data_IF_273457466861
#
_entry.id   IF_273457466861
#
_cell.length_a   1.000
_cell.length_b   1.000
_cell.length_c   1.000
_cell.angle_alpha   90.00
_cell.angle_beta   90.00
_cell.angle_gamma   90.00
#
_symmetry.space_group_name_H-M   'P 1'
#
loop_
_entity.id
_entity.type
_entity.pdbx_description
1 polymer ?
#
# COMPACT_ATOMS: atom_id res chain seq x y z
N UNK A 1 29.47 -37.94 2.10
CA UNK A 1 29.61 -38.67 3.25
C UNK A 1 29.20 -37.98 4.59
N UNK A 2 28.04 -38.51 4.87
CA UNK A 2 27.24 -38.35 6.00
C UNK A 2 28.15 -38.14 7.69
N UNK A 3 27.79 -37.12 8.08
CA UNK A 3 28.38 -37.00 9.41
C UNK A 3 27.79 -37.52 10.22
N UNK A 4 28.12 -37.48 11.55
CA UNK A 4 27.33 -37.88 12.97
C UNK A 4 25.87 -36.92 13.20
N UNK A 5 25.83 -36.29 12.97
CA UNK A 5 24.64 -35.06 12.55
C UNK A 5 23.34 -35.64 11.56
N UNK A 6 23.92 -36.58 10.70
CA UNK A 6 22.89 -36.53 9.78
C UNK A 6 23.04 -35.87 8.09
N UNK A 7 24.13 -34.89 8.49
CA UNK A 7 24.60 -33.95 7.28
C UNK A 7 25.19 -34.58 6.41
N UNK A 8 24.85 -34.48 5.03
CA UNK A 8 25.54 -34.63 3.67
C UNK A 8 27.00 -33.66 3.58
N UNK A 9 28.08 -34.19 3.44
CA UNK A 9 29.19 -33.37 2.50
C UNK A 9 28.70 -34.26 0.88
N UNK A 10 28.24 -33.06 0.46
CA UNK A 10 28.22 -33.11 -1.01
C UNK A 10 29.09 -32.41 -1.89
N UNK A 11 29.72 -32.99 -3.23
CA UNK A 11 30.38 -31.92 -3.92
C UNK A 11 30.10 -30.84 -4.62
N UNK A 12 30.44 -29.40 -4.51
CA UNK A 12 29.96 -28.35 -5.11
C UNK A 12 29.35 -28.35 -6.11
N UNK A 13 30.40 -29.08 -7.26
CA UNK A 13 29.64 -29.53 -8.86
C UNK A 13 28.32 -30.57 -8.76
N UNK A 14 28.05 -30.96 -7.61
CA UNK A 14 27.07 -31.61 -7.84
C UNK A 14 25.53 -30.24 -7.07
N UNK A 15 26.22 -29.92 -5.81
CA UNK A 15 25.47 -28.70 -5.17
C UNK A 15 24.64 -27.30 -6.38
N UNK A 16 26.12 -27.44 -7.15
CA UNK A 16 25.23 -26.21 -7.81
C UNK A 16 24.82 -26.45 -9.32
N UNK A 17 24.80 -28.25 -9.71
CA UNK A 17 23.73 -28.84 -10.59
C UNK A 17 22.30 -28.96 -10.08
N UNK A 18 22.13 -29.00 -8.68
CA UNK A 18 20.28 -28.69 -8.01
C UNK A 18 20.20 -28.27 -7.23
N UNK A 19 20.69 -26.61 -7.47
CA UNK A 19 21.04 -25.44 -6.80
C UNK A 19 19.36 -25.24 -6.52
N UNK A 20 18.84 -25.39 -7.90
CA UNK A 20 17.28 -25.04 -7.96
C UNK A 20 16.18 -25.68 -6.96
N UNK A 21 16.65 -27.05 -6.65
CA UNK A 21 16.10 -27.92 -5.77
C UNK A 21 15.96 -27.17 -4.64
N UNK A 22 16.59 -26.80 -3.97
CA UNK A 22 16.73 -25.87 -2.42
C UNK A 22 16.30 -24.38 -2.18
N UNK A 23 15.18 -24.43 -3.48
CA UNK A 23 14.56 -22.45 -3.75
C UNK A 23 13.15 -23.38 -3.47
N UNK A 24 12.59 -22.97 -2.67
CA UNK A 24 11.32 -23.22 -2.26
C UNK A 24 10.03 -22.39 -2.21
N UNK A 25 10.59 -20.86 -2.04
CA UNK A 25 9.41 -20.24 -1.98
C UNK A 25 10.32 -18.66 -2.35
N UNK A 26 9.29 -17.53 -2.78
CA UNK A 26 9.50 -16.23 -2.82
C UNK A 26 10.46 -15.51 -1.21
N UNK A 27 10.15 -16.10 -0.50
CA UNK A 27 10.78 -15.84 0.73
C UNK A 27 12.20 -15.78 0.89
N UNK A 28 13.26 -16.58 -0.14
CA UNK A 28 14.23 -16.61 -0.60
C UNK A 28 15.17 -15.97 -2.10
N UNK A 29 13.78 -14.43 -1.79
CA UNK A 29 14.68 -13.86 -3.11
C UNK A 29 14.34 -12.34 -2.23
N UNK A 30 16.02 -11.64 -2.52
CA UNK A 30 15.65 -10.26 -2.04
C UNK A 30 15.76 -9.37 -3.12
N UNK A 31 15.34 -7.95 -2.88
CA UNK A 31 15.40 -7.17 -4.38
C UNK A 31 16.08 -6.26 -3.09
N UNK A 32 16.98 -5.73 -4.30
CA UNK A 32 17.99 -4.62 -3.70
C UNK A 32 18.14 -3.48 -4.88
N UNK A 33 17.79 -2.09 -4.59
CA UNK A 33 18.60 -1.26 -5.76
C UNK A 33 20.03 -0.52 -5.70
N UNK A 34 20.01 -0.54 -6.99
CA UNK A 34 21.64 -0.24 -6.63
C UNK A 34 22.00 0.67 -7.82
N UNK A 35 22.89 1.28 -8.32
CA UNK A 35 23.41 2.58 -9.42
C UNK A 35 24.30 2.09 -10.36
N UNK A 36 23.92 2.27 -11.21
CA UNK A 36 25.27 2.10 -12.79
C UNK A 36 26.00 2.87 -12.05
N UNK A 37 27.23 2.43 -12.50
CA UNK A 37 28.70 3.08 -12.70
C UNK A 37 28.74 4.08 -13.06
N UNK A 38 28.57 3.76 -14.42
CA UNK A 38 28.32 4.85 -15.74
C UNK A 38 27.66 6.20 -15.83
N UNK A 39 26.43 5.95 -15.40
CA UNK A 39 25.40 7.22 -15.34
C UNK A 39 24.82 7.56 -13.95
N UNK A 40 24.68 6.84 -12.80
CA UNK A 40 24.58 6.74 -11.41
C UNK A 40 22.92 6.62 -11.58
N UNK A 41 22.10 5.71 -12.85
CA UNK A 41 20.67 5.49 -13.01
C UNK A 41 20.87 4.08 -12.25
N UNK A 42 19.08 4.27 -11.12
CA UNK A 42 19.00 3.36 -10.05
C UNK A 42 18.61 2.09 -11.09
N UNK A 43 18.93 0.73 -10.60
CA UNK A 43 18.74 -0.57 -11.67
C UNK A 43 18.38 -1.15 -9.90
N UNK A 44 17.34 -2.04 -10.41
CA UNK A 44 17.00 -3.30 -9.38
C UNK A 44 17.33 -4.52 -9.76
N UNK A 45 17.62 -5.01 -8.75
CA UNK A 45 18.43 -6.49 -8.82
C UNK A 45 17.75 -7.07 -7.52
N UNK A 46 17.93 -8.59 -8.05
CA UNK A 46 17.33 -9.73 -7.42
C UNK A 46 18.49 -10.70 -7.00
N UNK A 47 18.40 -11.06 -6.15
CA UNK A 47 19.48 -12.19 -5.58
C UNK A 47 18.47 -13.35 -4.94
N UNK A 48 18.83 -14.35 -5.40
CA UNK A 48 18.63 -15.78 -4.53
C UNK A 48 19.12 -16.75 -3.83
N UNK A 49 18.87 -17.17 -2.33
CA UNK A 49 19.23 -17.66 -1.70
C UNK A 49 18.81 -19.22 -1.54
N UNK A 50 19.56 -20.08 -1.21
CA UNK A 50 18.73 -21.43 -1.03
C UNK A 50 18.95 -21.59 0.70
N UNK A 51 18.37 -22.55 0.82
CA UNK A 51 17.62 -23.48 2.38
C UNK A 51 17.87 -24.78 2.16
N UNK A 52 18.28 -24.92 3.61
CA UNK A 52 18.69 -26.77 3.33
C UNK A 52 17.27 -27.53 4.07
N UNK A 53 17.19 -28.39 2.61
CA UNK A 53 15.70 -29.35 2.43
C UNK A 53 16.24 -30.61 3.28
N UNK A 54 15.14 -31.09 3.58
CA UNK A 54 14.89 -32.74 4.76
C UNK A 54 14.20 -33.33 3.69
N UNK A 55 14.84 -34.76 3.57
CA UNK A 55 14.39 -35.41 2.50
C UNK A 55 13.68 -36.27 3.38
N UNK A 56 12.78 -37.26 2.56
CA UNK A 56 12.30 -37.93 3.70
C UNK A 56 12.68 -39.08 4.12
N UNK A 57 13.76 -39.27 3.56
CA UNK A 57 14.46 -40.24 4.61
C UNK A 57 15.41 -39.57 5.70
N UNK A 58 15.39 -38.15 5.94
CA UNK A 58 15.82 -37.69 7.45
C UNK A 58 17.00 -37.39 6.70
N UNK A 59 17.87 -37.02 5.61
CA UNK A 59 18.76 -36.36 5.24
C UNK A 59 18.67 -34.82 4.94
N UNK A 60 20.01 -34.65 5.90
CA UNK A 60 19.90 -32.64 5.62
C UNK A 60 20.05 -32.30 4.16
N UNK A 61 20.05 -32.14 3.52
CA UNK A 61 20.86 -31.77 2.32
C UNK A 61 20.77 -29.69 2.87
N UNK A 62 22.37 -29.08 2.83
CA UNK A 62 22.44 -27.98 3.29
C UNK A 62 22.13 -27.32 2.34
N UNK A 63 22.12 -25.77 2.55
CA UNK A 63 21.88 -24.69 1.61
C UNK A 63 23.80 -24.40 1.14
N UNK A 64 23.01 -23.69 0.13
CA UNK A 64 24.62 -23.78 -0.58
C UNK A 64 24.61 -22.41 -1.26
N UNK A 65 24.81 -21.36 -0.95
CA UNK A 65 24.91 -20.04 -1.50
C UNK A 65 26.78 -19.75 -1.90
N UNK A 66 26.69 -19.09 -3.52
CA UNK A 66 27.57 -19.14 -4.27
C UNK A 66 27.99 -17.43 -4.45
N UNK A 67 29.11 -16.59 -3.97
CA UNK A 67 29.07 -15.35 -4.60
C UNK A 67 30.03 -15.52 -5.96
N UNK A 68 29.38 -14.30 -6.69
CA UNK A 68 29.77 -13.97 -8.15
C UNK A 68 29.23 -12.57 -8.05
N UNK A 69 29.05 -12.77 -9.61
CA UNK A 69 28.52 -11.20 -10.31
C UNK A 69 27.71 -11.59 -11.71
N UNK A 70 26.29 -10.58 -11.80
CA UNK A 70 26.00 -10.43 -12.94
C UNK A 70 26.21 -9.54 -13.88
N UNK A 71 26.59 -10.01 -14.85
CA UNK A 71 27.05 -8.43 -15.76
C UNK A 71 25.48 -7.81 -16.98
N UNK A 72 24.85 -6.70 -16.61
CA UNK A 72 24.08 -5.73 -16.81
C UNK A 72 24.29 -4.76 -17.72
N UNK A 73 23.92 -4.76 -19.08
CA UNK A 73 23.80 -3.77 -19.93
C UNK A 73 22.71 -2.57 -19.55
N UNK A 74 22.85 -1.27 -18.78
CA UNK A 74 22.53 -0.27 -18.84
C UNK A 74 21.67 0.16 -19.51
N UNK A 75 20.02 0.21 -19.24
CA UNK A 75 18.95 0.50 -20.02
C UNK A 75 19.09 2.43 -20.80
N UNK A 76 19.96 2.77 -19.81
CA UNK A 76 20.11 4.08 -20.38
C UNK A 76 21.52 4.88 -20.97
N UNK A 77 22.49 4.32 -20.17
CA UNK A 77 23.68 4.85 -20.90
C UNK A 77 24.38 3.43 -21.84
N UNK A 78 23.30 2.43 -22.30
CA UNK A 78 23.79 1.66 -22.83
C UNK A 78 25.41 0.69 -22.73
N UNK A 79 25.56 1.04 -21.57
CA UNK A 79 27.29 0.71 -21.29
C UNK A 79 26.94 -0.66 -20.27
N UNK A 80 27.85 -1.33 -20.27
CA UNK A 80 28.07 -2.54 -19.72
C UNK A 80 28.31 -2.09 -18.04
N UNK A 81 28.55 -3.15 -16.99
CA UNK A 81 28.43 -2.93 -15.93
C UNK A 81 28.16 -4.07 -14.84
N UNK A 82 29.28 -4.23 -14.12
CA UNK A 82 28.91 -5.66 -13.02
C UNK A 82 28.38 -5.29 -11.36
N UNK A 83 27.65 -6.31 -10.24
CA UNK A 83 26.93 -6.34 -9.77
C UNK A 83 27.61 -7.17 -8.97
N UNK A 84 27.91 -7.30 -7.99
CA UNK A 84 28.19 -8.32 -6.69
C UNK A 84 27.15 -9.08 -6.40
N UNK A 85 27.01 -10.51 -6.62
CA UNK A 85 25.84 -11.13 -6.11
C UNK A 85 25.73 -12.05 -5.35
N UNK A 86 25.00 -12.76 -4.85
CA UNK A 86 24.82 -14.35 -3.93
C UNK A 86 23.63 -15.03 -5.09
N UNK A 87 24.44 -16.29 -5.52
CA UNK A 87 24.18 -17.06 -6.21
C UNK A 87 23.61 -16.66 -8.31
N UNK A 88 24.32 -16.15 -9.01
CA UNK A 88 24.28 -15.07 -10.39
C UNK A 88 23.81 -15.61 -11.40
N UNK A 89 23.68 -17.02 -11.23
CA UNK A 89 23.07 -17.85 -12.03
C UNK A 89 21.38 -17.70 -11.77
N UNK A 90 20.74 -16.89 -10.97
CA UNK A 90 19.53 -17.02 -10.33
C UNK A 90 19.37 -15.74 -10.33
N UNK A 91 20.13 -14.80 -9.93
CA UNK A 91 20.11 -13.25 -9.58
C UNK A 91 19.52 -12.84 -10.94
N UNK A 92 19.12 -11.51 -10.91
CA UNK A 92 18.08 -10.89 -12.08
C UNK A 92 18.37 -9.18 -12.00
N UNK A 93 18.20 -8.38 -12.71
CA UNK A 93 17.67 -7.43 -13.12
C UNK A 93 15.96 -7.36 -13.38
N UNK A 94 15.75 -6.82 -12.49
CA UNK A 94 14.37 -6.23 -12.18
C UNK A 94 13.47 -5.29 -12.93
N UNK A 95 14.75 -3.85 -13.43
CA UNK A 95 14.37 -2.42 -13.78
C UNK A 95 15.94 -1.92 -13.84
N UNK A 96 16.12 -1.22 -14.98
CA UNK A 96 16.72 -0.31 -15.51
C UNK A 96 18.05 -0.79 -16.54
N UNK A 97 18.09 -2.34 -16.26
CA UNK A 97 19.37 -3.11 -16.71
C UNK A 97 18.47 -4.31 -17.38
N UNK A 98 19.06 -4.70 -18.49
CA UNK A 98 19.56 -6.32 -18.52
C UNK A 98 20.06 -7.34 -18.02
N UNK A 99 19.96 -8.33 -18.03
CA UNK A 99 20.87 -9.16 -17.37
C UNK A 99 22.13 -9.97 -18.95
N UNK A 100 23.07 -9.76 -19.23
CA UNK A 100 23.98 -10.68 -20.54
C UNK A 100 25.21 -11.42 -20.11
N UNK A 101 24.96 -11.40 -19.27
CA UNK A 101 26.26 -12.42 -18.71
C UNK A 101 26.52 -13.14 -17.32
N UNK A 102 26.89 -13.99 -16.56
CA UNK A 102 27.46 -13.52 -15.00
C UNK A 102 28.30 -14.89 -14.62
N UNK A 103 29.00 -14.19 -13.70
CA UNK A 103 30.30 -16.12 -13.28
C UNK A 103 30.57 -15.91 -11.57
N UNK A 104 31.03 -16.90 -11.18
CA UNK A 104 31.22 -17.30 -10.03
C UNK A 104 32.35 -16.81 -9.57
N UNK A 105 33.10 -16.44 -8.08
CA UNK A 105 34.05 -15.63 -7.94
C UNK A 105 35.25 -17.48 -8.17
N UNK A 106 34.66 -18.56 -7.91
CA UNK A 106 34.92 -19.44 -7.97
C UNK A 106 35.59 -20.39 -9.67
N UNK A 107 34.74 -19.66 -10.71
CA UNK A 107 35.06 -19.91 -12.27
C UNK A 107 36.54 -19.45 -12.52
N UNK A 108 37.17 -19.94 -13.62
CA UNK A 108 38.29 -20.02 -14.14
C UNK A 108 38.35 -18.25 -14.71
N UNK A 109 40.32 -18.10 -14.59
CA UNK A 109 40.79 -16.58 -14.58
C UNK A 109 40.23 -16.18 -16.20
N UNK A 110 39.99 -16.99 -16.90
CA UNK A 110 39.89 -16.46 -18.13
C UNK A 110 38.14 -15.67 -18.21
N UNK A 111 37.23 -16.31 -17.86
CA UNK A 111 36.16 -15.65 -17.67
C UNK A 111 35.99 -14.40 -16.57
N UNK A 112 37.00 -13.92 -15.44
CA UNK A 112 37.34 -12.49 -15.00
C UNK A 112 37.80 -11.91 -15.99
N UNK A 113 38.85 -12.48 -16.64
CA UNK A 113 39.81 -11.44 -17.61
C UNK A 113 38.80 -10.91 -18.97
N UNK A 114 37.61 -11.63 -18.85
CA UNK A 114 36.54 -11.11 -19.92
C UNK A 114 36.08 -9.59 -19.27
N UNK A 115 36.01 -9.48 -18.39
CA UNK A 115 35.56 -8.30 -17.72
C UNK A 115 36.04 -7.70 -16.35
N UNK A 116 37.27 -7.81 -16.75
CA UNK A 116 38.40 -7.26 -15.87
C UNK A 116 38.52 -5.44 -15.83
N UNK A 117 38.08 -5.06 -16.73
CA UNK A 117 37.68 -3.41 -17.56
C UNK A 117 36.75 -2.97 -16.95
N UNK A 118 35.68 -3.65 -16.53
CA UNK A 118 34.29 -3.22 -16.45
C UNK A 118 34.20 -2.71 -14.88
N UNK A 119 32.87 -1.36 -14.98
CA UNK A 119 32.66 -0.75 -14.08
C UNK A 119 31.89 -1.66 -12.89
N UNK A 120 31.90 -1.43 -12.09
CA UNK A 120 31.39 -2.62 -10.62
C UNK A 120 30.25 -1.43 -9.82
N UNK A 121 28.95 -1.56 -9.67
CA UNK A 121 28.55 -0.87 -8.57
C UNK A 121 28.88 -1.18 -7.62
N UNK A 122 29.15 -0.02 -6.74
CA UNK A 122 29.73 -0.08 -5.27
C UNK A 122 29.18 -0.43 -4.03
N UNK A 123 27.68 0.02 -4.05
CA UNK A 123 26.63 0.01 -3.24
C UNK A 123 24.96 -0.76 -3.59
N UNK A 124 24.94 -2.03 -2.48
CA UNK A 124 23.62 -1.97 -2.72
C UNK A 124 22.85 -1.37 -1.66
N UNK A 125 21.42 -1.11 -1.69
CA UNK A 125 20.50 -0.93 -0.53
C UNK A 125 19.17 -1.70 -0.88
N UNK A 126 18.86 -2.26 -0.01
CA UNK A 126 17.37 -2.80 0.39
C UNK A 126 16.64 -1.69 0.84
N UNK A 127 15.47 -2.11 0.32
CA UNK A 127 14.55 -1.16 0.56
C UNK A 127 13.64 -1.56 2.28
N UNK A 128 12.89 -0.65 2.41
CA UNK A 128 11.75 -0.50 3.57
C UNK A 128 10.47 -0.93 3.43
N UNK A 129 9.90 -1.66 2.93
CA UNK A 129 8.68 -2.20 2.89
C UNK A 129 7.74 -1.94 3.55
N UNK A 130 7.72 -0.81 5.05
CA UNK A 130 7.13 -0.15 5.78
C UNK A 130 6.35 0.94 4.80
N UNK A 131 7.44 1.28 4.60
CA UNK A 131 7.19 3.21 3.54
C UNK A 131 6.56 3.27 2.17
N UNK A 132 6.05 2.36 1.39
CA UNK A 132 5.14 1.43 0.70
C UNK A 132 4.50 0.53 1.08
N UNK A 133 4.03 0.16 2.25
CA UNK A 133 2.92 -0.71 2.38
C UNK A 133 1.59 -0.27 2.33
N UNK A 134 0.66 -0.62 1.70
CA UNK A 134 -0.78 0.28 1.60
C UNK A 134 -1.72 -0.60 2.00
N UNK A 135 -1.94 -0.39 3.70
CA UNK A 135 -3.28 -1.31 4.00
C UNK A 135 -4.61 -0.19 4.78
N UNK A 136 -5.40 -0.28 4.70
CA UNK A 136 -6.51 0.29 5.00
C UNK A 136 -6.97 -0.34 6.35
N UNK A 137 -6.38 -0.49 7.40
CA UNK A 137 -6.48 -1.26 8.41
C UNK A 137 -8.14 0.10 9.14
N UNK A 138 -9.28 -0.66 8.91
CA UNK A 138 -10.28 -0.11 9.62
C UNK A 138 -10.44 -0.73 10.64
N UNK A 139 -10.79 0.36 12.05
CA UNK A 139 -11.17 0.13 12.97
C UNK A 139 -12.93 0.00 13.74
N UNK A 140 -13.21 -0.93 13.79
CA UNK A 140 -14.64 -1.37 13.68
C UNK A 140 -15.66 -0.42 14.88
N UNK A 141 -15.03 -0.47 16.28
CA UNK A 141 -15.58 -0.39 17.36
C UNK A 141 -15.14 0.78 18.03
N UNK A 142 -14.12 1.55 18.16
CA UNK A 142 -13.55 2.69 18.08
C UNK A 142 -13.98 4.09 17.55
N UNK A 143 -14.90 5.04 18.12
CA UNK A 143 -15.59 5.60 17.62
C UNK A 143 -16.61 6.03 16.87
N UNK A 144 -17.30 5.24 16.08
CA UNK A 144 -18.29 4.82 14.77
C UNK A 144 -18.63 6.14 14.30
N UNK A 145 -17.85 6.24 13.17
CA UNK A 145 -18.38 7.04 11.52
C UNK A 145 -19.81 6.91 11.48
N UNK A 146 -20.15 5.57 11.27
CA UNK A 146 -21.77 5.05 11.12
C UNK A 146 -22.21 4.41 11.97
N UNK A 147 -23.24 5.26 12.62
CA UNK A 147 -24.32 4.76 13.58
C UNK A 147 -25.94 4.67 12.90
N UNK A 148 -26.59 3.82 13.59
CA UNK A 148 -27.99 4.19 13.20
C UNK A 148 -28.46 5.60 13.82
N UNK A 149 -29.34 5.76 12.13
CA UNK A 149 -29.66 6.78 12.55
C UNK A 149 -31.53 6.71 13.66
N UNK A 150 -31.80 6.05 13.86
CA UNK A 150 -32.66 5.50 14.62
C UNK A 150 -32.63 5.07 16.12
N UNK A 151 -31.75 4.50 16.53
CA UNK A 151 -31.10 3.76 17.86
C UNK A 151 -29.35 4.33 18.52
N UNK A 152 -29.08 5.04 17.46
CA UNK A 152 -27.74 5.35 17.46
C UNK A 152 -26.29 4.01 17.79
N UNK A 153 -27.07 2.70 17.82
CA UNK A 153 -26.01 1.75 17.86
C UNK A 153 -25.27 1.89 16.40
N UNK A 154 -23.56 1.44 16.69
CA UNK A 154 -22.68 1.49 16.19
C UNK A 154 -22.76 0.20 14.89
N UNK A 155 -23.62 0.68 13.62
CA UNK A 155 -23.24 -0.48 12.51
C UNK A 155 -21.71 -0.54 11.44
N UNK A 156 -21.29 -0.17 12.11
CA UNK A 156 -19.66 -0.64 11.47
C UNK A 156 -19.18 -2.11 12.44
N UNK A 157 -19.24 -2.23 13.25
CA UNK A 157 -19.17 -3.81 14.20
C UNK A 157 -20.34 -4.42 13.97
N UNK A 158 -21.29 -4.25 13.67
CA UNK A 158 -22.60 -4.30 12.99
C UNK A 158 -22.35 -5.41 12.11
N UNK A 159 -21.82 -4.54 10.56
CA UNK A 159 -21.36 -5.00 9.55
C UNK A 159 -19.96 -6.16 9.40
N UNK A 160 -19.15 -5.79 10.33
CA UNK A 160 -18.10 -6.62 10.01
C UNK A 160 -18.74 -8.15 10.54
N UNK A 161 -19.70 -8.09 12.09
CA UNK A 161 -19.99 -9.23 12.27
C UNK A 161 -20.90 -9.80 11.17
N UNK A 162 -22.06 -9.47 9.91
CA UNK A 162 -22.19 -9.89 9.49
C UNK A 162 -21.21 -10.19 8.30
N UNK A 163 -20.36 -9.71 7.27
CA UNK A 163 -19.54 -9.65 6.92
C UNK A 163 -18.95 -11.25 7.04
N UNK A 164 -18.38 -11.42 8.38
CA UNK A 164 -17.88 -12.73 9.11
C UNK A 164 -19.24 -13.79 8.48
N UNK A 165 -20.22 -14.07 8.87
CA UNK A 165 -21.09 -14.63 8.64
C UNK A 165 -20.99 -15.26 6.93
N UNK A 166 -21.14 -14.15 6.25
CA UNK A 166 -21.08 -14.49 4.90
C UNK A 166 -19.40 -14.61 4.06
N UNK A 167 -18.50 -14.73 4.58
CA UNK A 167 -16.91 -14.21 4.26
C UNK A 167 -16.79 -15.50 3.39
N UNK A 168 -17.21 -16.47 3.57
CA UNK A 168 -16.91 -18.03 3.14
C UNK A 168 -17.77 -18.24 2.01
N UNK A 169 -18.92 -17.61 1.95
CA UNK A 169 -19.85 -17.80 0.73
C UNK A 169 -19.07 -16.08 -0.77
N UNK A 170 -18.97 -15.17 0.07
CA UNK A 170 -17.59 -14.21 -0.94
C UNK A 170 -16.13 -14.61 -1.02
N UNK A 171 -15.87 -15.48 -0.91
CA UNK A 171 -14.34 -16.01 -0.94
C UNK A 171 -14.46 -17.24 -1.72
N UNK A 172 -15.61 -17.98 -1.78
CA UNK A 172 -15.60 -19.22 -2.81
C UNK A 172 -16.34 -18.10 -4.10
N UNK A 173 -17.09 -17.06 -4.29
CA UNK A 173 -17.17 -16.28 -5.82
C UNK A 173 -16.16 -15.65 -5.80
N UNK A 174 -15.08 -15.23 -5.14
CA UNK A 174 -13.72 -14.49 -5.37
C UNK A 174 -13.02 -15.66 -6.15
N UNK A 175 -12.96 -16.90 -5.23
CA UNK A 175 -12.07 -17.70 -6.09
C UNK A 175 -12.59 -17.93 -7.56
N UNK A 176 -13.51 -18.69 -7.56
CA UNK A 176 -13.93 -18.58 -8.71
C UNK A 176 -13.75 -17.36 -9.96
N UNK A 177 -13.53 -16.28 -9.63
CA UNK A 177 -13.41 -14.82 -10.39
C UNK A 177 -11.80 -15.22 -10.80
N UNK A 178 -11.40 -15.28 -9.78
CA UNK A 178 -9.20 -15.78 -9.74
C UNK A 178 -9.26 -16.89 -10.82
N UNK A 179 -9.65 -17.69 -10.60
CA UNK A 179 -9.62 -18.32 -11.48
C UNK A 179 -9.97 -18.54 -13.04
N UNK A 180 -11.16 -17.63 -13.14
CA UNK A 180 -11.91 -17.57 -14.24
C UNK A 180 -10.52 -16.31 -14.99
N UNK A 181 -10.04 -15.09 -14.32
CA UNK A 181 -9.36 -14.56 -14.79
C UNK A 181 -7.92 -14.78 -15.34
N UNK A 182 -7.19 -16.06 -13.92
CA UNK A 182 -6.01 -16.76 -14.53
C UNK A 182 -6.40 -17.26 -15.98
N UNK A 183 -7.30 -17.72 -16.13
CA UNK A 183 -7.67 -18.72 -17.64
C UNK A 183 -7.96 -17.57 -19.01
N UNK A 184 -8.62 -16.50 -18.37
CA UNK A 184 -9.11 -15.79 -19.79
C UNK A 184 -8.70 -14.53 -19.80
N UNK A 185 -8.31 -14.09 -18.79
CA UNK A 185 -7.75 -12.64 -18.57
C UNK A 185 -6.75 -12.23 -20.01
N UNK A 186 -6.94 -11.12 -20.53
CA UNK A 186 -6.42 -10.00 -21.37
C UNK A 186 -7.21 -8.85 -21.58
N UNK A 187 -6.13 -7.90 -20.18
CA UNK A 187 -6.42 -6.92 -20.39
C UNK A 187 -5.83 -6.48 -18.72
N UNK A 188 -6.55 -4.99 -18.82
CA UNK A 188 -6.07 -4.32 -17.09
C UNK A 188 -7.41 -4.43 -16.43
N UNK A 189 -6.49 -5.58 -15.03
CA UNK A 189 -7.26 -5.92 -14.10
C UNK A 189 -8.11 -4.87 -13.56
N UNK A 190 -8.95 -5.10 -12.20
CA UNK A 190 -9.42 -4.54 -11.70
C UNK A 190 -9.33 -3.45 -10.55
N UNK A 191 -9.45 -2.52 -10.18
CA UNK A 191 -8.90 -1.73 -9.29
C UNK A 191 -8.78 -2.27 -8.17
N UNK A 192 -10.62 -2.25 -7.55
CA UNK A 192 -10.69 -2.69 -6.23
C UNK A 192 -11.98 -3.95 -6.36
N UNK A 193 -11.90 -4.76 -4.96
CA UNK A 193 -13.12 -5.35 -4.82
C UNK A 193 -14.12 -4.77 -3.67
N UNK A 194 -15.43 -4.60 -4.35
CA UNK A 194 -16.58 -3.85 -3.30
C UNK A 194 -17.51 -4.93 -2.83
N UNK A 195 -17.41 -4.74 -2.07
CA UNK A 195 -18.57 -5.71 -1.07
C UNK A 195 -20.17 -5.16 -0.75
N UNK A 196 -21.09 -5.10 -1.13
CA UNK A 196 -22.24 -4.77 -0.74
C UNK A 196 -22.91 -5.83 0.44
N UNK A 197 -23.56 -5.31 1.63
CA UNK A 197 -24.12 -6.88 2.72
C UNK A 197 -25.52 -5.89 3.08
N UNK A 198 -26.34 -6.23 3.12
CA UNK A 198 -27.52 -5.98 3.31
C UNK A 198 -27.63 -6.18 5.17
N UNK A 199 -27.86 -5.39 5.75
CA UNK A 199 -27.34 -5.29 7.44
C UNK A 199 -28.96 -4.50 8.13
N UNK A 200 -29.60 -5.62 9.06
CA UNK A 200 -30.51 -5.16 9.60
C UNK A 200 -29.77 -4.71 11.08
N UNK A 201 -30.10 -3.53 11.40
CA UNK A 201 -29.88 -2.89 12.81
C UNK A 201 -30.80 -3.42 13.89
N UNK A 202 -30.27 -4.00 15.06
CA UNK A 202 -31.30 -4.82 16.43
C UNK A 202 -32.66 -3.52 16.51
N UNK A 203 -32.98 -2.41 16.47
CA UNK A 203 -34.17 -1.64 15.99
C UNK A 203 -34.75 -2.05 14.95
N UNK A 204 -34.58 -2.89 14.02
CA UNK A 204 -35.49 -3.13 12.72
C UNK A 204 -35.23 -2.23 11.42
N UNK A 205 -34.04 -1.17 12.05
CA UNK A 205 -33.24 -0.43 10.70
C UNK A 205 -32.94 -1.05 9.22
N UNK A 206 -33.46 -1.24 8.02
CA UNK A 206 -32.42 -1.67 7.53
C UNK A 206 -31.41 -0.73 6.83
N UNK A 207 -29.86 -1.34 6.53
CA UNK A 207 -29.05 -0.47 5.99
C UNK A 207 -28.59 -1.29 5.02
N UNK A 208 -27.81 -0.90 4.15
CA UNK A 208 -26.88 -1.39 3.26
C UNK A 208 -25.32 -0.85 3.76
N UNK A 209 -24.22 -2.00 4.26
CA UNK A 209 -22.62 -1.31 3.69
C UNK A 209 -22.09 -1.82 2.72
N UNK A 210 -21.15 -0.95 2.62
CA UNK A 210 -20.08 -1.14 1.52
C UNK A 210 -18.44 -1.24 1.76
N UNK A 211 -18.31 -2.38 1.90
CA UNK A 211 -16.64 -2.65 2.30
C UNK A 211 -16.13 -2.26 1.05
N UNK A 212 -14.56 -2.45 0.56
CA UNK A 212 -13.54 -2.31 -0.45
C UNK A 212 -12.12 -2.74 0.50
N UNK A 213 -11.48 -3.13 -0.81
CA UNK A 213 -9.93 -3.24 -0.77
C UNK A 213 -9.70 -3.14 -2.37
N UNK A 214 -8.09 -2.85 -2.57
CA UNK A 214 -7.56 -2.37 -3.45
C UNK A 214 -7.51 -4.13 -4.04
N UNK A 215 -7.30 -4.03 -5.60
CA UNK A 215 -7.62 -5.42 -6.00
C UNK A 215 -6.44 -6.01 -5.86
N UNK A 216 -6.21 -7.24 -5.86
CA UNK A 216 -4.72 -7.80 -5.99
C UNK A 216 -4.79 -9.49 -6.82
N UNK A 217 -4.77 -9.82 -7.29
CA UNK A 217 -4.98 -11.35 -8.25
C UNK A 217 -3.94 -12.28 -7.41
N UNK A 218 -5.24 -12.39 -6.16
CA UNK A 218 -4.51 -13.39 -5.02
C UNK A 218 -5.37 -14.35 -5.08
N UNK A 219 -5.87 -15.63 -4.99
CA UNK A 219 -6.65 -16.55 -4.05
C UNK A 219 -7.02 -16.04 -2.48
N UNK A 220 -5.75 -15.63 -1.92
CA UNK A 220 -6.23 -15.35 -0.77
C UNK A 220 -6.69 -13.65 0.04
N UNK A 221 -6.92 -13.18 0.35
CA UNK A 221 -8.17 -12.21 0.74
C UNK A 221 -8.81 -12.59 2.27
N UNK A 222 -8.45 -12.07 3.18
CA UNK A 222 -8.59 -11.58 4.50
C UNK A 222 -9.29 -10.73 4.82
N UNK A 223 -10.68 -10.89 5.66
CA UNK A 223 -11.81 -9.99 6.06
C UNK A 223 -11.44 -8.43 6.55
N UNK A 224 -10.16 -8.76 6.90
CA UNK A 224 -8.74 -7.85 7.86
C UNK A 224 -8.60 -6.27 6.64
N UNK A 225 -8.74 -7.14 5.68
CA UNK A 225 -8.20 -5.96 4.23
C UNK A 225 -8.79 -5.56 3.94
N UNK A 226 -10.34 -5.30 4.14
CA UNK A 226 -11.04 -4.64 4.18
C UNK A 226 -11.82 -3.66 4.75
N UNK A 227 -12.39 -2.62 3.62
CA UNK A 227 -12.64 -1.11 4.67
C UNK A 227 -13.94 -0.45 4.15
N UNK A 228 -14.71 -0.24 5.12
CA UNK A 228 -15.97 0.69 5.03
C UNK A 228 -15.76 2.11 4.71
N UNK A 229 -16.63 2.37 3.27
CA UNK A 229 -16.59 3.13 2.63
C UNK A 229 -17.87 3.81 2.76
N UNK A 230 -19.01 3.49 3.39
CA UNK A 230 -20.08 3.68 3.56
C UNK A 230 -21.50 2.97 4.05
N UNK A 231 -22.21 3.39 5.17
CA UNK A 231 -23.55 2.15 5.44
C UNK A 231 -24.94 3.47 5.19
N UNK A 232 -25.71 2.52 3.72
CA UNK A 232 -26.69 3.56 4.20
C UNK A 232 -27.62 3.78 4.64
N UNK A 233 -28.40 4.30 4.93
CA UNK A 233 -30.06 3.88 6.09
C UNK A 233 -28.74 4.45 7.67
N UNK A 234 -27.59 4.67 7.88
CA UNK A 234 -26.87 5.41 8.80
C UNK A 234 -27.28 6.68 8.68
N UNK A 235 -26.70 7.33 10.16
CA UNK A 235 -26.86 8.86 10.39
C UNK A 235 -26.05 9.41 9.43
N UNK A 236 -26.35 10.71 8.71
CA UNK A 236 -25.59 11.53 7.89
C UNK A 236 -23.72 12.05 8.62
N UNK A 237 -23.15 11.90 7.93
CA UNK A 237 -21.68 11.89 8.67
C UNK A 237 -21.43 13.22 8.83
N UNK A 238 -22.21 14.18 8.50
CA UNK A 238 -22.20 15.93 9.06
C UNK A 238 -23.02 16.00 10.32
N UNK A 239 -24.01 15.00 10.14
CA UNK A 239 -24.59 14.79 12.07
C UNK A 239 -23.91 13.66 12.73
N UNK A 240 -23.23 13.59 12.22
CA UNK A 240 -22.07 12.69 13.15
C UNK A 240 -21.11 13.38 13.92
N UNK A 241 -20.18 14.36 12.65
CA UNK A 241 -19.17 15.34 13.17
C UNK A 241 -20.01 16.78 12.75
N UNK A 242 -20.94 16.93 13.56
CA UNK A 242 -21.46 18.69 13.74
C UNK A 242 -20.09 19.10 14.28
N UNK A 243 -20.34 20.95 14.16
CA UNK A 243 -19.59 21.60 14.87
C UNK A 243 -19.39 21.01 16.15
N UNK A 244 -18.18 21.00 16.75
CA UNK A 244 -18.13 20.65 18.25
C UNK A 244 -16.92 20.60 18.47
N UNK A 245 -16.69 20.17 19.85
CA UNK A 245 -14.93 19.92 20.66
C UNK A 245 -15.35 18.32 20.47
N UNK A 246 -14.60 18.08 20.00
CA UNK A 246 -13.85 16.14 20.03
C UNK A 246 -12.34 15.71 20.83
N UNK A 247 -12.48 14.94 21.41
CA UNK A 247 -11.08 14.32 21.49
C UNK A 247 -10.09 14.30 20.57
N UNK A 248 -8.69 14.45 20.31
CA UNK A 248 -7.98 13.88 19.56
C UNK A 248 -7.80 12.45 18.91
N UNK A 249 -8.55 11.34 19.94
CA UNK A 249 -8.71 10.28 19.21
C UNK A 249 -10.08 9.99 18.47
N UNK A 250 -10.68 10.94 19.04
CA UNK A 250 -12.04 10.59 18.13
C UNK A 250 -11.54 11.54 16.47
N UNK A 251 -11.09 12.44 16.31
CA UNK A 251 -10.10 13.17 15.38
C UNK A 251 -9.82 12.48 14.33
N UNK A 252 -8.84 11.70 14.95
CA UNK A 252 -7.91 11.09 14.03
C UNK A 252 -8.53 9.70 13.76
N UNK A 253 -9.54 9.03 14.68
CA UNK A 253 -10.43 7.73 14.29
C UNK A 253 -11.14 8.04 13.13
N UNK A 254 -12.18 8.93 13.53
CA UNK A 254 -12.82 9.65 12.06
C UNK A 254 -12.30 9.70 10.50
N UNK A 255 -10.78 10.67 10.60
CA UNK A 255 -9.93 10.83 9.69
C UNK A 255 -9.75 9.53 8.85
N UNK A 256 -9.23 8.64 9.83
CA UNK A 256 -8.95 7.67 9.08
C UNK A 256 -9.89 6.24 8.75
N UNK A 257 -10.93 6.45 8.91
CA UNK A 257 -12.54 5.98 8.65
C UNK A 257 -12.89 6.74 7.24
N UNK A 258 -11.81 7.95 7.29
CA UNK A 258 -13.11 8.74 6.00
C UNK A 258 -11.94 8.64 5.03
N UNK A 259 -10.56 8.48 5.26
CA UNK A 259 -9.69 8.05 4.40
C UNK A 259 -10.22 6.78 3.17
N UNK A 260 -10.77 5.69 3.76
CA UNK A 260 -11.09 4.41 2.74
C UNK A 260 -12.12 5.00 1.82
N UNK A 261 -13.29 5.64 2.47
CA UNK A 261 -14.14 6.35 1.72
C UNK A 261 -13.95 7.12 1.13
N UNK A 262 -12.45 7.88 0.83
CA UNK A 262 -12.72 9.17 0.07
C UNK A 262 -11.78 9.06 -1.47
N UNK A 263 -10.86 7.12 -1.27
CA UNK A 263 -9.88 6.61 -1.50
C UNK A 263 -10.60 6.11 -2.59
N UNK A 264 -12.34 5.05 -2.49
CA UNK A 264 -12.93 5.00 -3.43
C UNK A 264 -13.63 6.23 -4.08
N UNK A 265 -14.23 6.46 -3.33
CA UNK A 265 -15.02 7.91 -3.87
C UNK A 265 -14.75 8.89 -4.40
N UNK A 266 -14.10 9.40 -4.45
CA UNK A 266 -12.92 10.65 -5.33
C UNK A 266 -11.70 10.79 -5.88
N UNK A 267 -11.79 11.96 -6.59
CA UNK A 267 -10.59 11.56 -7.53
C UNK A 267 -9.28 11.59 -6.85
N UNK A 268 -9.34 13.04 -6.34
CA UNK A 268 -7.69 12.79 -4.73
C UNK A 268 -8.17 13.05 -3.71
N UNK A 269 -7.07 12.70 -3.22
CA UNK A 269 -7.60 13.12 -1.01
C UNK A 269 -6.54 13.48 -0.90
N UNK A 270 -6.64 14.97 -0.08
CA UNK A 270 -5.76 15.77 0.49
C UNK A 270 -5.74 15.70 1.93
N UNK A 271 -4.21 16.31 2.30
CA UNK A 271 -3.87 15.74 3.74
C UNK A 271 -2.92 17.00 4.00
N UNK A 272 -3.61 18.61 4.71
CA UNK A 272 -3.12 19.61 4.70
C UNK A 272 -3.17 19.87 5.89
N UNK A 273 -1.78 19.51 6.61
CA UNK A 273 -1.42 19.95 8.13
C UNK A 273 -0.15 21.04 8.54
N UNK A 274 -0.17 21.62 9.28
CA UNK A 274 1.06 22.16 9.76
C UNK A 274 1.81 21.15 10.15
N UNK A 275 1.27 19.98 11.29
CA UNK A 275 2.04 19.18 11.45
C UNK A 275 1.63 17.53 12.02
N UNK A 276 2.23 16.45 12.26
CA UNK A 276 2.41 15.33 12.08
C UNK A 276 2.66 15.25 13.11
N UNK A 277 2.67 14.29 13.95
CA UNK A 277 3.06 14.30 15.39
C UNK A 277 2.85 15.67 16.07
N UNK A 278 3.72 15.30 17.57
CA UNK A 278 3.72 16.70 17.88
C UNK A 278 5.69 16.89 18.90
N UNK A 279 6.20 18.07 18.96
CA UNK A 279 7.68 17.79 19.00
C UNK A 279 8.05 16.92 20.22
N UNK A 280 7.06 16.39 21.03
CA UNK A 280 7.27 15.98 22.39
C UNK A 280 7.66 14.43 22.02
N UNK A 281 7.31 14.18 20.80
CA UNK A 281 7.16 12.13 20.90
C UNK A 281 8.81 11.38 20.38
N UNK A 282 9.08 10.51 20.66
CA UNK A 282 10.59 9.83 20.47
C UNK A 282 10.37 9.75 19.13
N UNK A 283 11.81 9.42 18.84
CA UNK A 283 11.85 9.20 17.06
C UNK A 283 10.79 7.63 16.72
N UNK A 284 11.04 6.72 17.47
CA UNK A 284 10.30 6.12 17.03
C UNK A 284 8.76 6.29 17.09
N UNK A 285 8.40 6.57 17.53
CA UNK A 285 6.84 7.63 18.06
C UNK A 285 6.51 7.92 16.98
N UNK A 286 7.55 9.34 16.75
CA UNK A 286 7.27 10.02 15.38
C UNK A 286 7.18 9.78 14.33
N UNK A 287 8.09 8.44 13.95
CA UNK A 287 7.82 7.50 13.14
C UNK A 287 6.58 6.57 12.76
N UNK A 288 6.18 5.93 13.27
CA UNK A 288 5.11 5.26 13.71
C UNK A 288 4.02 5.90 13.46
N UNK A 289 3.79 7.56 14.01
CA UNK A 289 2.58 8.09 13.01
C UNK A 289 2.67 8.66 12.07
N UNK A 290 3.96 8.99 11.71
CA UNK A 290 3.81 8.43 9.99
C UNK A 290 3.70 7.96 9.16
N UNK A 291 4.15 6.82 9.90
CA UNK A 291 3.93 5.68 8.72
C UNK A 291 2.69 4.99 8.78
N UNK A 292 1.65 5.23 10.23
CA UNK A 292 0.29 5.08 10.33
C UNK A 292 -0.46 6.18 9.13
N UNK A 293 -0.23 7.02 9.04
CA UNK A 293 -0.72 7.90 8.00
C UNK A 293 -0.88 7.51 6.83
N UNK A 294 0.60 7.59 6.19
CA UNK A 294 1.09 7.39 4.57
C UNK A 294 0.35 6.29 4.33
N UNK A 295 0.53 4.87 5.45
CA UNK A 295 0.44 3.70 4.36
C UNK A 295 -0.93 3.21 4.20
N UNK A 296 -1.86 4.25 5.06
CA UNK A 296 -3.94 4.50 4.25
C UNK A 296 -4.01 5.12 3.68
N UNK A 297 -3.05 5.64 2.36
CA UNK A 297 -3.20 7.05 1.70
C UNK A 297 -3.03 6.13 0.40
N UNK A 298 -3.60 6.14 -0.60
CA UNK A 298 -2.93 5.74 -1.86
C UNK A 298 -2.28 6.93 -2.40
N UNK A 299 -1.04 6.59 -3.05
CA UNK A 299 0.25 7.61 -3.70
C UNK A 299 -0.82 7.99 -4.33
N UNK A 300 -1.85 7.01 -5.49
CA UNK A 300 -1.64 7.66 -6.83
C UNK A 300 -3.05 8.61 -6.56
N UNK A 301 -3.67 8.94 -5.32
CA UNK A 301 -4.88 9.39 -5.33
C UNK A 301 -4.55 10.56 -4.26
N UNK A 302 -3.47 10.40 -3.32
CA UNK A 302 -3.27 11.25 -2.27
C UNK A 302 -2.37 12.34 -2.19
N UNK A 303 -2.43 13.45 -1.59
CA UNK A 303 -1.41 14.76 -1.63
C UNK A 303 -1.41 15.23 -0.40
N UNK A 304 -0.09 15.41 -0.09
CA UNK A 304 0.07 15.70 1.48
C UNK A 304 0.59 17.15 1.00
N UNK A 305 -0.05 18.40 1.69
CA UNK A 305 0.72 19.23 2.36
C UNK A 305 0.98 19.65 3.21
N UNK A 306 2.43 20.38 3.88
CA UNK A 306 3.09 20.35 5.11
C UNK A 306 3.56 21.18 5.40
N UNK A 307 3.83 22.13 6.33
CA UNK A 307 4.63 23.07 6.53
C UNK A 307 5.86 23.12 6.89
N UNK A 308 6.59 23.69 6.14
CA UNK A 308 8.11 23.56 5.63
C UNK A 308 8.38 22.82 7.07
N UNK A 309 9.92 22.13 6.66
CA UNK A 309 10.45 21.39 7.74
C UNK A 309 9.90 20.16 8.59
N UNK A 310 8.98 20.33 8.49
CA UNK A 310 8.23 18.78 9.47
C UNK A 310 8.69 17.88 8.58
N UNK A 311 9.08 17.49 7.34
CA UNK A 311 9.44 16.24 6.62
C UNK A 311 10.82 16.19 6.95
N UNK A 312 11.52 16.95 7.40
CA UNK A 312 12.90 17.13 7.63
C UNK A 312 12.53 16.18 9.53
N UNK A 313 11.82 16.52 10.15
CA UNK A 313 11.57 16.25 11.47
C UNK A 313 11.27 14.20 11.15
N UNK A 314 10.37 13.79 10.06
CA UNK A 314 10.12 12.46 9.98
C UNK A 314 11.88 11.88 9.58
N UNK A 315 12.16 12.92 8.67
CA UNK A 315 13.49 11.45 7.85
C UNK A 315 14.72 11.33 8.95
N UNK A 316 14.80 12.87 10.05
CA UNK A 316 15.72 12.60 11.38
C UNK A 316 15.12 11.02 12.09
N UNK A 317 13.69 11.18 11.96
CA UNK A 317 13.67 10.41 13.25
C UNK A 317 13.40 8.91 12.28
N UNK A 318 13.07 8.54 11.76
CA UNK A 318 13.52 7.51 10.42
C UNK A 318 14.82 6.86 10.38
N UNK A 319 16.01 7.62 10.25
CA UNK A 319 17.24 7.95 10.38
C UNK A 319 17.96 7.31 11.24
N UNK A 320 17.13 7.45 12.34
CA UNK A 320 17.64 7.07 13.91
C UNK A 320 17.08 5.71 14.19
N UNK A 321 15.86 5.72 13.90
CA UNK A 321 15.31 3.65 14.01
C UNK A 321 15.69 2.83 13.13
N UNK A 322 16.32 2.75 11.67
CA UNK A 322 16.30 2.88 11.00
C UNK A 322 17.97 2.52 10.11
N UNK A 323 18.42 0.77 10.30
CA UNK A 323 19.88 0.72 9.40
C UNK A 323 19.92 1.80 8.44
N UNK A 324 19.31 2.07 7.57
CA UNK A 324 19.70 3.05 6.18
C UNK A 324 18.80 4.30 6.17
N UNK A 325 19.53 5.13 6.20
CA UNK A 325 18.71 6.34 6.01
C UNK A 325 17.78 6.84 5.63
N UNK A 326 16.67 7.93 5.51
CA UNK A 326 15.68 8.21 4.13
C UNK A 326 16.14 8.48 3.29
N UNK A 327 17.28 9.32 3.38
CA UNK A 327 17.56 10.26 2.23
C UNK A 327 18.46 9.24 1.45
N UNK A 328 19.22 8.62 2.29
CA UNK A 328 20.31 7.21 0.99
C UNK A 328 18.74 6.02 0.61
N UNK A 329 17.80 6.11 1.17
CA UNK A 329 16.63 5.39 0.23
C UNK A 329 16.16 6.07 -0.59
N UNK A 330 15.40 7.57 -0.84
CA UNK A 330 14.86 7.99 -1.56
C UNK A 330 16.10 8.37 -2.75
N UNK A 331 17.40 8.49 -2.55
CA UNK A 331 18.59 8.39 -4.05
C UNK A 331 18.71 6.86 -4.51
N UNK A 332 18.16 5.91 -3.55
CA UNK A 332 17.93 4.70 -4.73
C UNK A 332 16.37 4.35 -4.82
N UNK A 333 15.78 5.66 -5.06
CA UNK A 333 14.34 5.06 -5.58
C UNK A 333 13.81 4.41 -4.10
N UNK A 334 14.18 4.31 -3.40
CA UNK A 334 13.62 3.32 -2.33
C UNK A 334 13.01 4.23 -1.00
N UNK A 335 12.76 5.31 -1.60
CA UNK A 335 11.97 6.29 -0.27
C UNK A 335 10.22 5.48 -0.45
N UNK A 336 9.62 6.58 -0.04
CA UNK A 336 7.78 6.45 0.28
C UNK A 336 7.27 7.41 -1.26
N UNK A 337 6.50 6.58 -1.63
CA UNK A 337 6.15 7.23 -3.16
C UNK A 337 5.23 8.43 -3.09
N UNK A 338 4.58 8.43 -1.76
CA UNK A 338 3.72 9.67 -1.80
C UNK A 338 4.21 10.89 -0.79
N UNK A 339 5.60 10.50 -0.49
CA UNK A 339 6.16 11.55 0.68
C UNK A 339 7.06 12.49 -0.56
N UNK A 340 7.44 11.91 -1.75
CA UNK A 340 8.68 12.28 -2.98
C UNK A 340 7.67 13.33 -3.41
N UNK A 341 6.17 12.84 -3.41
CA UNK A 341 5.42 14.39 -3.98
C UNK A 341 4.92 15.42 -3.17
N UNK A 342 5.15 15.16 -1.82
CA UNK A 342 4.74 16.44 -0.59
C UNK A 342 4.99 17.60 -1.14
N UNK A 343 3.73 18.30 -0.75
CA UNK A 343 4.26 19.61 -0.96
C UNK A 343 4.42 20.50 0.28
N UNK A 344 5.49 21.39 0.29
CA UNK A 344 5.77 22.30 1.08
C UNK A 344 5.40 23.81 1.44
N UNK A 345 4.23 24.33 1.76
CA UNK A 345 4.24 25.61 1.71
C UNK A 345 4.51 26.33 3.17
N UNK A 346 4.62 27.75 3.35
CA UNK A 346 5.49 28.47 4.18
C UNK A 346 3.70 29.24 4.93
N UNK A 347 3.76 29.50 5.80
CA UNK A 347 2.58 30.65 6.84
C UNK A 347 1.19 29.77 6.39
N UNK A 348 1.35 28.46 6.88
CA UNK A 348 -0.18 28.04 7.25
C UNK A 348 -0.30 27.29 8.85
N UNK A 349 -1.48 27.34 9.37
CA UNK A 349 -1.56 26.87 10.13
C UNK A 349 -2.96 25.92 10.33
N UNK A 350 -3.35 25.99 8.96
CA UNK A 350 -4.75 24.96 8.87
C UNK A 350 -4.53 23.76 8.47
N UNK A 351 -5.74 22.70 8.95
CA UNK A 351 -5.68 21.37 9.14
C UNK A 351 -6.93 21.20 8.27
N UNK A 352 -7.11 20.44 7.55
CA UNK A 352 -7.82 20.32 6.48
C UNK A 352 -7.48 19.08 5.49
N UNK A 353 -8.63 18.09 5.79
CA UNK A 353 -8.66 16.58 5.12
C UNK A 353 -9.35 16.59 4.52
N UNK A 354 -9.31 16.23 3.25
CA UNK A 354 -10.67 15.82 2.48
C UNK A 354 -10.46 14.91 1.25
N UNK A 355 -11.31 14.61 0.69
CA UNK A 355 -11.76 14.12 -0.19
C UNK A 355 -12.42 15.21 -1.81
N UNK A 356 -11.99 14.73 -2.99
CA UNK A 356 -12.39 15.97 -3.98
C UNK A 356 -12.42 15.03 -5.43
N UNK A 357 -13.63 16.08 -6.48
CA UNK A 357 -13.81 15.77 -7.35
C UNK A 357 -14.84 17.03 -7.98
N UNK A 358 -15.00 16.65 -9.24
CA UNK A 358 -15.18 17.86 -9.87
C UNK A 358 -16.88 18.38 -9.44
N UNK A 359 -17.52 17.73 -9.08
CA UNK A 359 -18.75 17.84 -8.24
C UNK A 359 -19.58 17.28 -7.04
N UNK A 360 -18.45 16.91 -6.36
CA UNK A 360 -18.86 16.69 -4.78
C UNK A 360 -17.32 16.43 -4.28
N UNK A 361 -17.23 17.55 -3.33
CA UNK A 361 -15.79 17.52 -2.38
C UNK A 361 -16.55 17.18 -1.14
N UNK A 362 -15.77 16.56 -0.23
CA UNK A 362 -16.18 16.43 1.53
C UNK A 362 -14.72 17.18 1.93
N UNK A 363 -14.99 17.48 3.54
CA UNK A 363 -14.31 18.12 4.05
C UNK A 363 -13.95 18.02 5.05
N UNK A 364 -13.51 17.45 6.41
CA UNK A 364 -12.65 17.32 7.63
C UNK A 364 -12.08 17.96 7.74
N UNK A 365 -12.49 19.03 8.76
CA UNK A 365 -11.13 20.44 9.17
C UNK A 365 -11.60 21.08 10.40
N UNK A 366 -10.46 21.73 11.17
CA UNK A 366 -10.37 22.22 12.45
C UNK A 366 -9.00 22.63 13.14
N UNK A 367 -9.25 22.40 14.25
CA UNK A 367 -7.81 22.60 14.82
C UNK A 367 -6.69 21.14 15.23
N UNK A 368 -7.21 19.79 15.00
CA UNK A 368 -6.64 19.14 15.29
C UNK A 368 -5.57 18.22 14.21
N UNK A 369 -4.15 18.76 14.63
CA UNK A 369 -2.83 17.84 14.07
C UNK A 369 -2.98 16.53 14.31
N UNK A 370 -2.47 15.88 13.13
CA UNK A 370 -2.63 14.12 13.17
C UNK A 370 -1.48 13.62 14.83
N UNK A 371 -1.93 13.13 15.68
CA UNK A 371 -1.71 12.95 16.85
C UNK A 371 -2.92 12.26 17.84
N UNK A 372 -2.97 10.95 18.17
CA UNK A 372 -3.82 10.84 19.15
C UNK A 372 -3.38 11.41 20.65
N UNK A 373 -4.30 11.69 21.31
CA UNK A 373 -4.00 11.81 22.71
C UNK A 373 -5.45 13.07 23.19
N UNK A 374 -5.48 13.02 25.09
CA UNK A 374 -6.50 13.63 25.30
C UNK A 374 -6.68 15.05 25.63
N UNK A 375 -6.00 15.90 24.36
CA UNK A 375 -6.56 17.25 24.18
C UNK A 375 -7.83 17.55 23.43
N UNK A 376 -8.59 18.18 23.90
CA UNK A 376 -9.44 18.47 23.17
C UNK A 376 -9.49 19.66 21.90
N UNK A 377 -10.30 19.79 20.85
CA UNK A 377 -10.03 20.00 19.54
C UNK A 377 -11.68 20.36 18.99
N UNK A 378 -11.54 21.78 18.11
CA UNK A 378 -12.63 22.07 17.47
C UNK A 378 -12.62 20.98 16.00
N UNK A 379 -13.60 20.62 15.54
CA UNK A 379 -13.62 19.50 14.90
C UNK A 379 -15.26 19.89 13.90
N UNK A 380 -15.06 19.90 12.38
CA UNK A 380 -16.42 19.95 11.94
C UNK A 380 -16.12 19.15 10.32
N UNK A 381 -17.27 18.14 9.46
CA UNK A 381 -17.51 18.34 8.71
C UNK A 381 -18.68 18.81 7.43
N UNK A 382 -18.04 19.08 6.64
CA UNK A 382 -18.78 19.99 5.50
C UNK A 382 -18.75 19.23 4.23
N UNK A 383 -19.36 19.57 3.48
CA UNK A 383 -19.48 19.18 2.12
C UNK A 383 -19.72 20.39 0.77
N UNK A 384 -19.39 20.23 -0.14
CA UNK A 384 -19.40 21.09 -1.34
C UNK A 384 -19.33 20.62 -2.81
N UNK A 385 -20.76 20.90 -3.22
CA UNK A 385 -21.10 20.39 -4.30
C UNK A 385 -20.85 20.51 -6.08
N UNK A 386 -19.04 21.39 -5.86
CA UNK A 386 -18.55 21.68 -7.20
C UNK A 386 -17.23 22.32 -6.36
N UNK A 387 -16.40 21.55 -7.46
CA UNK A 387 -15.33 22.04 -7.14
C UNK A 387 -14.22 23.23 -6.90
N UNK A 388 -14.64 24.14 -7.74
CA UNK A 388 -14.65 25.53 -7.74
C UNK A 388 -14.79 26.03 -6.26
N UNK A 389 -15.94 26.00 -6.09
CA UNK A 389 -15.76 26.40 -4.72
C UNK A 389 -15.19 25.83 -3.79
N UNK A 390 -15.10 25.08 -3.69
CA UNK A 390 -13.85 23.81 -2.76
C UNK A 390 -12.24 24.71 -2.75
N UNK A 391 -11.86 24.65 -4.08
CA UNK A 391 -10.75 25.14 -4.43
C UNK A 391 -10.54 26.69 -4.31
N UNK A 392 -11.27 27.87 -4.29
CA UNK A 392 -11.57 28.72 -3.79
C UNK A 392 -11.18 29.10 -2.47
N UNK A 393 -12.49 28.29 -1.45
CA UNK A 393 -12.31 27.90 0.13
C UNK A 393 -10.99 27.66 0.55
N UNK A 394 -10.29 26.55 0.03
CA UNK A 394 -9.26 26.05 0.59
C UNK A 394 -7.61 25.71 0.10
N UNK A 395 -7.62 25.14 -1.70
CA UNK A 395 -6.42 24.87 -2.35
C UNK A 395 -6.10 26.42 -2.83
N UNK A 396 -7.00 27.17 -3.56
CA UNK A 396 -6.10 28.47 -4.12
C UNK A 396 -5.53 29.33 -2.98
N UNK A 397 -6.13 29.70 -1.70
CA UNK A 397 -5.45 30.30 -0.39
C UNK A 397 -3.62 29.95 -0.27
N UNK A 398 -3.52 27.92 -0.49
CA UNK A 398 -2.39 27.98 0.07
C UNK A 398 -1.46 27.69 -1.32
N UNK A 399 -1.85 28.32 -2.53
CA UNK A 399 -1.30 28.22 -3.72
C UNK A 399 -0.89 26.98 -4.33
N UNK A 400 -2.02 26.10 -3.88
CA UNK A 400 -1.85 24.78 -4.69
C UNK A 400 -2.93 24.38 -5.51
N UNK A 401 -2.39 24.49 -7.07
CA UNK A 401 -3.24 24.11 -8.06
C UNK A 401 -3.58 22.51 -8.32
N UNK A 402 -4.29 22.43 -8.66
CA UNK A 402 -5.28 20.78 -8.66
C UNK A 402 -5.91 21.36 -10.42
N UNK A 403 -5.45 20.14 -11.10
CA UNK A 403 -6.33 19.33 -11.91
C UNK A 403 -7.18 18.35 -12.09
N UNK A 404 -8.54 17.80 -12.12
CA UNK A 404 -9.01 17.22 -11.92
C UNK A 404 -9.52 16.03 -13.18
N UNK A 405 -8.83 14.79 -13.43
CA UNK A 405 -8.82 14.17 -14.04
C UNK A 405 -9.63 12.97 -13.77
N UNK A 406 -10.58 12.81 -14.36
CA UNK A 406 -11.73 11.58 -13.47
C UNK A 406 -11.28 10.29 -14.84
N UNK A 407 -10.99 9.29 -13.91
CA UNK A 407 -10.53 8.25 -14.88
C UNK A 407 -11.95 7.09 -15.28
N UNK A 408 -12.44 7.41 -16.52
CA UNK A 408 -13.43 7.05 -16.85
C UNK A 408 -13.46 5.57 -16.85
N UNK A 409 -12.30 4.63 -17.13
CA UNK A 409 -12.09 3.18 -17.94
C UNK A 409 -11.81 2.38 -17.06
N UNK A 410 -11.68 2.51 -15.69
CA UNK A 410 -11.32 1.84 -14.40
C UNK A 410 -12.61 1.15 -14.01
N UNK A 411 -12.48 -0.43 -13.44
CA UNK A 411 -13.78 -0.92 -13.19
C UNK A 411 -13.35 -1.70 -12.05
N UNK A 412 -14.19 -1.96 -11.10
CA UNK A 412 -14.11 -2.79 -9.84
C UNK A 412 -14.87 -3.58 -10.08
N UNK A 413 -14.37 -4.85 -8.97
CA UNK A 413 -15.29 -6.36 -9.20
C UNK A 413 -16.53 -5.81 -7.91
N UNK A 414 -17.68 -5.96 -8.33
CA UNK A 414 -18.83 -5.71 -7.12
C UNK A 414 -19.58 -7.34 -6.83
N UNK A 415 -19.47 -7.58 -5.51
CA UNK A 415 -20.40 -8.35 -4.68
C UNK A 415 -21.16 -7.87 -4.15
N UNK A 416 -22.77 -8.82 -4.35
CA UNK A 416 -23.42 -8.05 -3.22
C UNK A 416 -24.18 -9.47 -2.75
N UNK A 417 -24.44 -9.30 -1.64
CA UNK A 417 -25.30 -10.22 -0.38
C UNK A 417 -26.62 -10.69 -1.31
N UNK A 418 -27.35 -9.80 -1.57
CA UNK A 418 -28.35 -9.95 -2.31
C UNK A 418 -28.97 -10.48 -3.30
N UNK A 419 -27.81 -10.52 -3.51
CA UNK A 419 -27.29 -12.03 -4.78
C UNK A 419 -26.98 -12.84 -4.51
N UNK A 420 -25.80 -13.62 -3.53
CA UNK A 420 -25.54 -14.59 -2.68
C UNK A 420 -24.34 -14.06 -3.66
N UNK A 421 -23.64 -13.24 -3.87
CA UNK A 421 -22.00 -12.79 -4.28
C UNK A 421 -22.16 -13.59 -5.15
N UNK A 422 -22.36 -13.71 -6.41
CA UNK A 422 -22.58 -14.17 -7.87
C UNK A 422 -21.64 -13.21 -8.40
N UNK A 423 -20.43 -13.81 -8.95
CA UNK A 423 -19.95 -13.01 -9.80
C UNK A 423 -20.58 -13.28 -11.00
N UNK A 424 -20.92 -14.39 -11.81
CA UNK A 424 -21.45 -14.69 -13.02
C UNK A 424 -23.46 -14.63 -12.95
N UNK A 425 -23.67 -13.95 -13.81
CA UNK A 425 -25.51 -13.81 -14.08
C UNK A 425 -26.04 -12.32 -12.96
N UNK A 426 -25.34 -11.75 -12.85
CA UNK A 426 -25.54 -10.46 -12.14
C UNK A 426 -24.70 -8.94 -12.53
N UNK A 427 -25.38 -8.43 -11.98
CA UNK A 427 -24.15 -6.84 -11.63
C UNK A 427 -22.78 -7.80 -10.93
N UNK A 428 -22.02 -7.84 -11.75
CA UNK A 428 -20.38 -8.16 -10.78
C UNK A 428 -19.44 -7.62 -11.19
N UNK A 429 -19.56 -6.43 -12.28
CA UNK A 429 -18.78 -4.73 -12.18
C UNK A 429 -19.34 -4.14 -12.14
N UNK A 430 -18.49 -2.45 -11.75
CA UNK A 430 -18.84 -1.55 -11.41
C UNK A 430 -18.15 -0.67 -12.45
N UNK A 431 -18.62 0.48 -12.80
CA UNK A 431 -17.17 1.35 -13.42
C UNK A 431 -17.19 2.68 -12.28
N UNK A 432 -15.34 2.87 -12.14
CA UNK A 432 -15.57 4.34 -11.59
C UNK A 432 -16.70 5.63 -11.66
N UNK A 433 -17.16 5.63 -12.63
CA UNK A 433 -18.15 6.66 -12.79
C UNK A 433 -19.33 6.41 -12.27
N UNK A 434 -19.51 5.02 -11.80
CA UNK A 434 -20.70 4.36 -11.36
C UNK A 434 -20.45 4.62 -9.30
N UNK A 435 -19.67 4.33 -8.94
CA UNK A 435 -19.01 4.18 -7.65
C UNK A 435 -19.96 5.33 -6.12
N UNK A 436 -20.17 6.49 -6.67
CA UNK A 436 -20.52 7.48 -6.11
C UNK A 436 -22.43 6.93 -6.22
N UNK A 437 -22.66 6.65 -7.32
CA UNK A 437 -24.46 6.30 -7.69
C UNK A 437 -24.36 5.13 -6.72
N UNK A 438 -23.55 3.90 -7.00
CA UNK A 438 -24.17 2.79 -5.87
C UNK A 438 -23.23 2.49 -4.77
N UNK A 439 -22.35 3.72 -4.10
CA UNK A 439 -22.28 3.51 -2.72
C UNK A 439 -23.37 4.42 -1.98
N UNK A 440 -22.95 5.46 -2.39
CA UNK A 440 -24.31 6.65 -1.83
C UNK A 440 -25.07 7.13 -1.68
N UNK A 441 -25.85 7.04 -3.40
CA UNK A 441 -27.25 7.33 -3.74
C UNK A 441 -27.96 5.84 -4.75
N UNK A 442 -28.06 5.05 -4.25
CA UNK A 442 -28.75 3.82 -4.79
C UNK A 442 -28.35 2.75 -4.29
N UNK A 443 -29.53 1.47 -4.05
CA UNK A 443 -30.76 1.86 -4.43
C UNK A 443 -32.00 0.40 -4.10
N UNK A 444 -33.27 0.88 -4.31
CA UNK A 444 -34.42 -0.16 -4.62
C UNK A 444 -33.53 -1.04 -5.41
#
# INVERSE_FOLDING_TARGET
MIDENGKISLPPDFLRRNKCSLIESNEQVTQNNTKCPNCSRVITTSEVFTKSCSLENGIIIPAFDEIGVIIGKCSDCNKDFGVNVINPEFAEFNGGAEKVDYYFDTDCETKKDLYKDLLFSSTKVQGDEKLNQHYVNYTYDDYPLYVCNKCSKNLELLSLNTFKNHFDRFNNEHYNYVNWSLKNGRGQGPEYIIVKLSVECTCGNQCKSFFFKKYVESFNVEIEDFSICNITGSRKINEIISPGVYSKDNSVSWLYKLIPRWTLLFDKVYIITPFIGHQWLKSAELMNVWLELINRLDHKKSKVVLRYGQFSNFKKAYSKENKESYDRLSEFDLGSDLLSELKQANDFHAKIYCGISQDDCEVFSGSANLVKGKSMEVMHFNKYGKFEDFNKAFLSPLGVKEDLETNFNAYSLFFDSDNEFRYFGGKSEIRCSEYKNVVLRNGN
#
